data_IF_190945691870
#
_entry.id   IF_190945691870
#
_cell.length_a   1.000
_cell.length_b   1.000
_cell.length_c   1.000
_cell.angle_alpha   90.00
_cell.angle_beta   90.00
_cell.angle_gamma   90.00
#
_symmetry.space_group_name_H-M   'P 1'
#
loop_
_entity.id
_entity.type
_entity.pdbx_description
1 polymer ?
#
# COMPACT_ATOMS: atom_id res chain seq x y z
N UNK A 1 3.11 10.95 -45.22
CA UNK A 1 1.50 11.46 -45.52
C UNK A 1 1.38 12.18 -43.54
N UNK A 2 1.21 11.58 -43.08
CA UNK A 2 0.98 12.22 -41.05
C UNK A 2 1.85 12.35 -40.80
N UNK A 3 3.43 12.13 -41.07
CA UNK A 3 4.00 12.45 -40.24
C UNK A 3 4.78 13.50 -40.66
N UNK A 4 4.29 14.03 -42.26
CA UNK A 4 5.10 15.32 -42.73
C UNK A 4 4.29 16.25 -42.04
N UNK A 5 2.89 15.93 -42.23
CA UNK A 5 2.11 17.22 -41.49
C UNK A 5 1.96 17.68 -39.88
N UNK A 6 2.63 16.75 -39.31
CA UNK A 6 2.62 16.89 -38.04
C UNK A 6 3.68 18.06 -37.42
N UNK A 7 2.91 19.05 -36.67
CA UNK A 7 3.66 19.59 -35.94
C UNK A 7 5.43 19.47 -35.07
N UNK A 8 6.33 20.22 -35.29
CA UNK A 8 7.19 20.19 -33.90
C UNK A 8 7.03 20.27 -32.60
N UNK A 9 7.36 19.68 -31.63
CA UNK A 9 8.89 18.54 -32.12
C UNK A 9 7.82 17.11 -32.83
N UNK A 10 8.05 16.78 -33.62
CA UNK A 10 8.12 15.43 -33.99
C UNK A 10 9.42 14.18 -34.13
N UNK A 11 9.06 12.68 -33.62
CA UNK A 11 9.71 12.03 -34.39
C UNK A 11 9.29 10.66 -34.73
N UNK A 12 10.14 9.88 -35.49
CA UNK A 12 9.37 8.61 -36.08
C UNK A 12 10.25 7.43 -36.27
N UNK A 13 9.41 6.56 -35.42
CA UNK A 13 10.22 4.94 -35.26
C UNK A 13 9.43 4.35 -35.99
N UNK A 14 10.12 3.17 -36.88
CA UNK A 14 9.15 2.20 -37.36
C UNK A 14 9.45 0.73 -36.30
N UNK A 15 8.34 0.06 -36.01
CA UNK A 15 8.48 -0.80 -34.88
C UNK A 15 7.54 -2.13 -36.30
N UNK A 16 9.03 -3.06 -36.87
CA UNK A 16 9.03 -3.62 -37.25
C UNK A 16 8.36 -5.24 -36.45
N UNK A 17 7.73 -5.55 -37.76
CA UNK A 17 6.83 -6.30 -37.27
C UNK A 17 6.05 -6.61 -35.91
N UNK A 18 5.61 -5.35 -35.85
CA UNK A 18 4.15 -4.69 -34.56
C UNK A 18 3.48 -5.19 -35.13
N UNK A 19 2.48 -5.39 -34.23
CA UNK A 19 0.60 -5.35 -34.82
C UNK A 19 0.22 -4.37 -34.54
N UNK A 20 -1.15 -4.00 -34.93
CA UNK A 20 -1.75 -2.25 -34.94
C UNK A 20 -1.68 -2.23 -33.30
N UNK A 21 -2.27 -3.06 -32.56
CA UNK A 21 -2.56 -3.05 -30.91
C UNK A 21 -1.31 -3.44 -30.08
N UNK A 22 -0.18 -3.40 -30.48
CA UNK A 22 0.66 -4.06 -29.86
C UNK A 22 0.46 -4.60 -28.76
N UNK A 23 -0.07 -6.28 -29.31
CA UNK A 23 -0.76 -7.36 -28.40
C UNK A 23 0.70 -8.19 -27.51
N UNK A 24 1.92 -7.85 -28.40
CA UNK A 24 3.55 -8.49 -27.82
C UNK A 24 4.19 -7.64 -26.90
N UNK A 25 4.16 -8.10 -25.64
CA UNK A 25 4.40 -7.61 -24.46
C UNK A 25 6.07 -6.81 -24.59
N UNK A 26 6.74 -7.16 -25.60
CA UNK A 26 8.02 -7.00 -26.05
C UNK A 26 7.84 -5.47 -26.69
N UNK A 27 7.14 -5.48 -27.67
CA UNK A 27 6.73 -4.53 -28.35
C UNK A 27 6.23 -3.26 -27.86
N UNK A 28 5.27 -3.43 -27.08
CA UNK A 28 4.73 -2.87 -25.80
C UNK A 28 5.76 -2.07 -24.87
N UNK A 29 6.55 -2.43 -24.39
CA UNK A 29 7.45 -2.58 -23.27
C UNK A 29 8.84 -1.52 -23.64
N UNK A 30 9.09 -1.54 -25.57
CA UNK A 30 9.87 -1.11 -26.08
C UNK A 30 9.29 0.27 -26.84
N UNK A 31 8.23 0.20 -26.82
CA UNK A 31 7.85 1.67 -27.38
C UNK A 31 6.92 2.20 -25.97
N UNK A 32 6.76 2.14 -25.51
CA UNK A 32 6.56 2.87 -24.31
C UNK A 32 8.05 3.25 -23.62
N UNK A 33 9.00 2.99 -23.81
CA UNK A 33 10.37 2.89 -23.80
C UNK A 33 10.78 4.46 -24.41
N UNK A 34 10.34 3.91 -25.79
CA UNK A 34 10.93 5.41 -26.54
C UNK A 34 9.79 6.17 -26.38
N UNK A 35 8.41 6.17 -26.24
CA UNK A 35 7.75 7.75 -26.04
C UNK A 35 8.61 8.29 -24.95
N UNK A 36 8.85 7.27 -23.66
CA UNK A 36 9.20 7.83 -22.02
C UNK A 36 10.39 8.62 -22.36
N UNK A 37 11.68 8.08 -23.39
CA UNK A 37 12.50 8.90 -23.72
C UNK A 37 12.80 10.29 -24.38
N UNK A 38 11.69 9.78 -24.95
CA UNK A 38 11.69 11.18 -26.36
C UNK A 38 10.63 12.15 -25.09
N UNK A 39 9.69 12.05 -24.43
CA UNK A 39 9.27 12.82 -23.64
C UNK A 39 9.85 13.78 -22.75
N UNK A 40 10.76 13.37 -22.44
CA UNK A 40 11.37 13.89 -21.43
C UNK A 40 12.59 14.64 -21.65
N UNK A 41 12.24 15.06 -23.00
CA UNK A 41 13.34 16.20 -23.55
C UNK A 41 12.51 17.28 -23.78
N UNK A 42 11.19 17.19 -23.63
CA UNK A 42 9.82 18.42 -23.84
C UNK A 42 8.84 18.78 -22.53
N UNK A 43 9.25 18.28 -21.34
CA UNK A 43 8.90 17.65 -20.86
C UNK A 43 9.90 18.87 -19.81
N UNK A 44 9.26 19.87 -19.02
CA UNK A 44 10.01 20.42 -18.07
C UNK A 44 10.58 19.34 -17.13
N UNK A 45 11.98 19.63 -16.88
CA UNK A 45 12.02 18.74 -15.78
C UNK A 45 11.80 19.45 -14.58
N UNK A 46 11.18 18.08 -13.72
CA UNK A 46 10.37 18.24 -12.45
C UNK A 46 11.39 19.24 -11.91
N UNK A 47 10.41 20.83 -11.44
CA UNK A 47 10.72 21.37 -10.42
C UNK A 47 12.38 20.95 -9.75
N UNK A 48 13.40 21.07 -9.68
CA UNK A 48 14.34 21.08 -8.62
C UNK A 48 13.63 20.78 -7.22
N UNK A 49 13.18 19.66 -6.73
CA UNK A 49 12.04 19.29 -5.06
C UNK A 49 12.89 20.32 -4.71
N UNK A 50 12.43 21.56 -4.50
CA UNK A 50 13.12 22.58 -3.34
C UNK A 50 13.53 21.57 -2.48
N UNK A 51 14.66 21.61 -2.33
CA UNK A 51 15.75 21.08 -0.97
C UNK A 51 14.62 21.46 0.01
N UNK A 52 13.65 20.01 0.51
CA UNK A 52 13.16 20.58 1.63
C UNK A 52 13.96 20.72 2.15
N UNK A 53 13.79 22.05 3.40
CA UNK A 53 14.61 22.35 4.12
C UNK A 53 15.18 21.37 4.88
N UNK A 54 16.25 20.51 5.20
CA UNK A 54 16.81 19.65 5.56
C UNK A 54 16.68 19.66 6.96
N UNK A 55 15.53 18.91 7.45
CA UNK A 55 15.06 18.99 8.63
C UNK A 55 16.50 17.99 9.18
N UNK A 56 17.62 18.39 9.81
CA UNK A 56 18.31 18.21 10.57
C UNK A 56 18.85 16.66 10.33
N UNK A 57 19.52 16.33 9.81
CA UNK A 57 20.27 15.14 9.62
C UNK A 57 19.48 13.93 10.07
N UNK A 58 18.53 13.97 10.67
CA UNK A 58 17.66 12.74 11.17
C UNK A 58 18.84 11.63 11.22
N UNK A 59 19.71 11.18 12.24
CA UNK A 59 20.78 10.22 12.26
C UNK A 59 19.60 8.52 11.68
N UNK A 60 20.41 7.56 11.41
CA UNK A 60 20.03 6.40 11.36
C UNK A 60 18.85 6.05 11.69
N UNK A 61 17.32 5.53 11.15
CA UNK A 61 16.51 4.85 12.49
C UNK A 61 17.04 3.25 13.05
N UNK A 62 16.80 3.20 14.39
CA UNK A 62 16.53 2.31 15.00
C UNK A 62 15.82 1.51 14.64
N UNK A 63 16.37 0.12 14.72
CA UNK A 63 15.60 -1.15 14.10
C UNK A 63 14.37 -0.88 15.03
N UNK A 64 13.13 -1.54 13.79
CA UNK A 64 12.03 -1.38 14.62
C UNK A 64 11.49 0.00 14.76
N UNK A 65 11.91 0.85 14.17
CA UNK A 65 11.32 2.35 14.35
C UNK A 65 10.70 2.66 12.91
N UNK A 66 9.99 3.87 12.76
CA UNK A 66 9.54 4.51 11.87
C UNK A 66 9.06 5.62 12.36
N UNK A 67 9.56 6.89 11.08
CA UNK A 67 9.70 7.99 11.41
C UNK A 67 8.72 8.76 10.28
N UNK A 68 8.31 9.91 10.60
CA UNK A 68 7.42 10.77 9.87
C UNK A 68 7.69 11.73 9.59
N UNK A 69 7.42 12.57 8.80
CA UNK A 69 8.06 13.31 8.34
C UNK A 69 7.23 14.42 7.20
N UNK A 70 7.19 15.70 7.36
CA UNK A 70 6.20 16.41 6.81
C UNK A 70 6.97 16.98 5.57
N UNK A 71 5.74 16.56 4.39
CA UNK A 71 5.55 17.01 2.42
C UNK A 71 5.05 18.30 2.56
N UNK A 72 5.56 19.14 1.71
CA UNK A 72 5.00 20.30 1.32
C UNK A 72 3.47 19.89 0.77
N UNK A 73 2.35 20.51 1.46
CA UNK A 73 1.14 20.49 1.24
C UNK A 73 0.14 20.48 2.79
N UNK A 74 -0.66 19.89 2.34
CA UNK A 74 -1.73 19.96 3.40
C UNK A 74 -1.73 18.71 4.73
N UNK A 75 -1.71 17.96 4.10
CA UNK A 75 -1.52 16.49 4.80
C UNK A 75 -0.67 15.28 4.68
N UNK A 76 0.15 15.66 3.42
CA UNK A 76 0.82 15.04 3.17
C UNK A 76 2.14 14.56 4.07
N UNK A 77 3.03 13.32 4.69
CA UNK A 77 3.77 12.67 5.00
C UNK A 77 4.55 11.89 4.26
N UNK A 78 6.10 11.87 4.86
CA UNK A 78 6.14 10.47 4.37
C UNK A 78 6.37 9.96 5.62
N UNK A 79 6.56 8.88 5.40
CA UNK A 79 7.26 7.56 5.93
C UNK A 79 8.18 6.78 5.79
N UNK A 80 8.96 6.67 6.81
CA UNK A 80 10.23 6.06 6.44
C UNK A 80 10.63 4.77 7.71
N UNK A 81 10.86 3.52 7.20
CA UNK A 81 10.71 2.44 7.75
C UNK A 81 12.20 1.87 7.24
N UNK A 82 13.43 1.61 7.96
CA UNK A 82 14.50 1.04 7.41
C UNK A 82 15.22 1.98 6.11
N UNK A 83 15.06 0.71 5.20
CA UNK A 83 14.89 1.54 3.93
C UNK A 83 13.87 1.30 2.87
N UNK A 84 12.83 1.49 3.39
CA UNK A 84 11.73 1.45 2.47
C UNK A 84 10.76 3.18 3.20
N UNK A 85 10.33 3.55 2.37
CA UNK A 85 9.75 4.91 2.02
C UNK A 85 8.25 4.95 1.73
N UNK A 86 7.36 5.41 1.96
CA UNK A 86 6.27 6.13 1.33
C UNK A 86 6.03 7.06 1.49
N UNK A 87 5.15 7.33 0.85
CA UNK A 87 3.71 8.93 1.08
C UNK A 87 2.56 8.35 1.21
N UNK A 88 2.10 9.43 2.68
CA UNK A 88 0.74 9.15 3.71
C UNK A 88 -0.26 10.32 3.12
N UNK A 89 -0.83 10.68 2.36
CA UNK A 89 -2.15 11.70 2.86
C UNK A 89 -3.05 11.61 3.32
N UNK A 90 -4.25 12.50 3.18
CA UNK A 90 -5.66 12.26 3.29
C UNK A 90 -5.95 11.99 1.99
N UNK A 91 -7.90 12.23 1.70
CA UNK A 91 -8.25 12.17 0.78
C UNK A 91 -8.40 13.66 0.22
N UNK A 92 -8.75 14.22 -0.70
CA UNK A 92 -8.87 15.97 -1.57
C UNK A 92 -10.85 15.73 -0.48
N UNK A 93 -11.56 14.90 0.14
CA UNK A 93 -13.06 15.21 0.94
C UNK A 93 -12.32 15.68 1.63
N UNK A 94 -11.25 15.78 2.34
CA UNK A 94 -10.78 16.05 3.68
C UNK A 94 -10.03 16.78 3.93
N UNK A 95 -9.87 17.24 2.43
CA UNK A 95 -8.75 18.74 2.17
C UNK A 95 -7.34 18.03 2.25
N UNK A 96 -7.15 16.97 2.12
CA UNK A 96 -5.57 16.07 0.98
C UNK A 96 -5.64 16.23 -0.04
N UNK A 97 -4.29 15.42 -0.73
CA UNK A 97 -4.50 15.77 -2.17
C UNK A 97 -4.01 14.36 -2.57
N UNK A 98 -4.54 13.33 -1.83
CA UNK A 98 -4.71 12.43 -2.42
C UNK A 98 -3.26 11.60 -2.67
N UNK A 99 -2.31 11.66 -2.15
CA UNK A 99 -0.76 11.60 -2.81
C UNK A 99 -0.65 10.12 -2.01
N UNK A 100 -1.14 9.67 -1.30
CA UNK A 100 -1.18 8.07 -0.50
C UNK A 100 -2.13 7.52 0.04
N UNK A 101 -1.50 6.42 0.69
CA UNK A 101 -2.30 5.80 1.80
C UNK A 101 -3.18 6.92 3.26
N UNK A 102 -4.15 6.57 3.17
CA UNK A 102 -4.42 7.29 4.34
C UNK A 102 -4.03 6.45 5.53
N UNK A 103 -3.82 7.07 6.57
CA UNK A 103 -3.74 6.50 7.99
C UNK A 103 -4.18 5.17 8.39
N UNK A 104 -5.06 5.48 8.28
CA UNK A 104 -6.36 3.95 8.30
C UNK A 104 -5.85 2.69 7.70
N UNK A 105 -5.72 3.33 6.23
CA UNK A 105 -4.97 2.37 5.50
C UNK A 105 -3.83 1.54 5.68
N UNK A 106 -2.87 2.52 6.13
CA UNK A 106 -1.67 2.08 6.45
C UNK A 106 -2.04 1.04 7.86
N UNK A 107 -2.34 1.17 8.57
CA UNK A 107 -2.90 0.57 10.06
C UNK A 107 -3.96 -0.93 9.21
N UNK A 108 -4.85 -0.77 8.07
CA UNK A 108 -5.49 -1.85 7.99
C UNK A 108 -4.49 -3.10 7.09
N UNK A 109 -3.53 -1.76 5.94
CA UNK A 109 -2.38 -2.30 5.59
C UNK A 109 -1.54 -3.18 6.06
N UNK A 110 -1.17 -2.71 7.35
CA UNK A 110 -0.35 -3.98 8.44
C UNK A 110 -1.14 -5.21 9.05
N UNK A 111 -2.59 -4.67 9.39
CA UNK A 111 -3.05 -5.95 9.51
C UNK A 111 -2.92 -7.40 8.98
N UNK A 112 -3.38 -6.67 7.75
CA UNK A 112 -3.78 -7.53 6.18
C UNK A 112 -2.46 -8.02 6.01
N UNK A 113 -1.03 -7.47 5.94
CA UNK A 113 0.26 -7.81 5.19
C UNK A 113 0.64 -9.25 6.49
N UNK A 114 0.38 -9.07 7.55
CA UNK A 114 0.32 -9.65 9.03
C UNK A 114 0.09 -10.64 8.92
N UNK A 115 -1.26 -10.89 8.50
CA UNK A 115 -2.25 -11.88 8.01
C UNK A 115 -1.98 -12.66 7.63
N UNK A 116 -1.91 -12.10 6.02
CA UNK A 116 -1.22 -12.72 5.13
C UNK A 116 0.27 -13.93 5.44
N UNK A 117 0.79 -12.85 5.24
CA UNK A 117 2.16 -14.29 6.39
C UNK A 117 1.85 -14.71 7.10
N UNK A 118 1.36 -14.81 8.13
CA UNK A 118 1.12 -15.67 8.80
C UNK A 118 0.35 -16.95 8.22
N UNK A 119 -0.59 -16.82 7.59
CA UNK A 119 -1.09 -18.02 6.73
C UNK A 119 -0.55 -18.60 5.54
N UNK A 120 -0.06 -17.99 4.99
CA UNK A 120 1.63 -19.06 4.18
C UNK A 120 2.63 -19.14 5.04
N UNK A 121 3.14 -18.81 6.40
CA UNK A 121 4.13 -19.70 6.80
C UNK A 121 3.65 -20.82 7.71
N UNK A 122 2.43 -20.58 8.06
CA UNK A 122 1.78 -21.72 8.53
C UNK A 122 1.52 -23.00 7.64
N UNK A 123 0.60 -22.26 6.74
CA UNK A 123 0.31 -23.35 5.33
C UNK A 123 2.00 -24.04 4.53
N UNK A 124 3.05 -23.07 4.80
CA UNK A 124 4.40 -23.64 4.23
C UNK A 124 4.98 -24.72 5.73
N UNK A 125 4.78 -24.38 6.97
CA UNK A 125 5.10 -25.20 8.10
C UNK A 125 4.35 -26.71 7.72
N UNK A 126 3.54 -26.91 7.35
CA UNK A 126 2.23 -27.60 7.21
C UNK A 126 2.41 -28.41 6.18
N UNK A 127 3.23 -27.90 5.31
CA UNK A 127 3.31 -28.74 3.68
C UNK A 127 1.68 -28.40 3.14
N UNK A 128 1.12 -27.44 3.46
CA UNK A 128 -0.57 -27.43 2.82
C UNK A 128 -0.70 -26.89 1.81
N UNK A 129 -0.93 -26.99 0.15
CA UNK A 129 -1.01 -26.55 -0.93
C UNK A 129 -1.54 -25.30 -1.21
N UNK A 130 -1.70 -23.72 0.39
CA UNK A 130 -2.31 -23.00 0.01
C UNK A 130 -1.16 -22.03 -1.04
N UNK A 131 -1.82 -21.76 -2.23
CA UNK A 131 -1.18 -21.42 -3.74
C UNK A 131 -1.12 -19.40 -3.33
N UNK A 132 -2.85 -18.71 -3.10
CA UNK A 132 -2.66 -17.32 -3.05
C UNK A 132 -3.70 -17.65 -1.76
N UNK A 133 -3.05 -16.42 -1.05
CA UNK A 133 -3.81 -15.36 -0.22
C UNK A 133 -4.21 -14.20 -0.46
N UNK A 134 -5.55 -13.72 -0.26
CA UNK A 134 -6.28 -12.34 -0.54
C UNK A 134 -6.65 -11.62 0.55
N UNK A 135 -6.53 -10.57 1.31
CA UNK A 135 -7.24 -10.52 2.26
C UNK A 135 -7.97 -8.68 2.29
N UNK A 136 -9.04 -8.51 2.73
CA UNK A 136 -9.84 -7.37 2.64
C UNK A 136 -10.10 -7.24 3.49
N UNK A 137 -9.72 -5.65 4.41
CA UNK A 137 -10.15 -5.19 5.17
C UNK A 137 -11.13 -3.72 5.27
N UNK A 138 -12.04 -3.99 6.13
CA UNK A 138 -12.62 -2.35 6.22
C UNK A 138 -12.49 -2.05 7.31
N UNK A 139 -12.28 -0.72 8.00
CA UNK A 139 -12.98 0.55 9.06
C UNK A 139 -13.98 0.61 9.46
N UNK A 140 -14.88 0.60 10.35
CA UNK A 140 -16.20 1.77 10.60
C UNK A 140 -16.24 1.84 12.13
N UNK A 141 -16.38 3.02 12.16
CA UNK A 141 -17.39 3.39 13.85
C UNK A 141 -18.53 2.74 13.91
N UNK A 142 -19.17 2.05 14.87
CA UNK A 142 -20.15 1.56 15.33
C UNK A 142 -20.59 2.25 16.62
N UNK A 143 -22.15 1.71 17.16
CA UNK A 143 -22.43 2.12 18.17
C UNK A 143 -22.20 0.67 18.89
N UNK A 144 -21.56 1.14 20.26
CA UNK A 144 -21.40 0.09 21.38
C UNK A 144 -21.98 -1.01 21.30
N UNK A 145 -23.70 -1.00 21.53
CA UNK A 145 -24.61 -1.44 21.92
C UNK A 145 -25.23 -2.55 20.61
N UNK A 146 -24.53 -2.38 19.73
CA UNK A 146 -24.40 -3.08 18.20
C UNK A 146 -22.92 -4.22 17.79
N UNK A 147 -22.55 -4.27 18.97
CA UNK A 147 -21.40 -5.15 19.49
C UNK A 147 -21.82 -5.97 20.61
N UNK A 148 -22.24 -7.77 19.82
CA UNK A 148 -22.68 -8.47 21.32
C UNK A 148 -21.37 -8.81 22.04
N UNK A 149 -20.25 -8.92 21.28
CA UNK A 149 -19.25 -9.58 22.59
C UNK A 149 -17.82 -8.42 22.86
N UNK A 150 -18.34 -7.27 22.44
CA UNK A 150 -17.42 -5.95 22.76
C UNK A 150 -17.88 -5.81 24.44
N UNK A 151 -16.69 -5.62 25.23
CA UNK A 151 -16.47 -5.07 27.12
C UNK A 151 -17.73 -3.73 26.91
N UNK A 152 -16.98 -2.50 26.09
CA UNK A 152 -17.74 -1.27 25.61
C UNK A 152 -18.99 -1.41 25.72
N UNK A 153 -19.88 -1.18 26.23
CA UNK A 153 -21.49 -0.74 25.49
C UNK A 153 -21.69 0.70 25.73
N UNK A 154 -21.49 1.63 25.74
CA UNK A 154 -21.93 2.75 25.57
C UNK A 154 -21.03 3.95 24.73
N UNK A 155 -21.53 4.90 23.77
CA UNK A 155 -20.92 5.17 22.42
C UNK A 155 -20.63 4.55 20.88
N UNK A 156 -19.32 5.01 20.69
CA UNK A 156 -18.68 4.19 19.39
C UNK A 156 -17.71 3.51 19.62
N UNK A 157 -17.64 2.15 19.28
CA UNK A 157 -16.24 2.00 18.99
C UNK A 157 -16.13 1.07 17.63
N UNK A 158 -14.47 1.09 17.19
CA UNK A 158 -13.75 0.95 15.93
C UNK A 158 -14.08 -0.54 15.85
N UNK A 159 -14.77 -0.97 14.44
CA UNK A 159 -14.74 -1.97 13.68
C UNK A 159 -13.96 -2.31 12.66
N UNK A 160 -13.24 -3.73 13.08
CA UNK A 160 -12.48 -3.74 11.47
C UNK A 160 -13.34 -5.03 11.09
N UNK A 161 -13.46 -4.77 9.85
CA UNK A 161 -13.94 -6.41 9.03
C UNK A 161 -13.05 -7.01 8.20
N UNK A 162 -12.61 -8.44 8.26
CA UNK A 162 -11.61 -9.04 7.28
C UNK A 162 -12.00 -10.13 7.15
N UNK A 163 -12.02 -10.03 5.75
CA UNK A 163 -12.19 -10.98 4.83
C UNK A 163 -11.09 -11.85 4.11
N UNK A 164 -11.05 -13.00 4.17
CA UNK A 164 -9.78 -14.02 3.95
C UNK A 164 -10.17 -14.65 2.86
N UNK A 165 -9.34 -14.80 1.96
CA UNK A 165 -9.79 -15.93 0.23
C UNK A 165 -8.65 -16.89 0.54
N UNK A 166 -8.82 -17.93 0.34
CA UNK A 166 -7.53 -18.84 0.09
C UNK A 166 -8.01 -19.79 -1.35
N UNK A 167 -6.94 -19.59 -2.13
CA UNK A 167 -6.34 -20.36 -3.25
C UNK A 167 -5.45 -21.63 -3.22
N UNK A 168 -6.17 -22.78 -3.46
CA UNK A 168 -5.29 -23.88 -3.77
C UNK A 168 -6.05 -25.18 -3.57
N UNK A 169 -5.68 -26.43 -3.76
CA UNK A 169 -6.69 -27.64 -3.45
C UNK A 169 -6.35 -28.21 -1.84
N UNK A 170 -7.17 -27.07 -0.93
CA UNK A 170 -7.12 -27.13 0.40
C UNK A 170 -8.82 -28.06 0.52
N UNK A 171 -8.64 -28.43 1.39
CA UNK A 171 -9.84 -29.25 2.04
C UNK A 171 -10.53 -28.27 2.89
N UNK A 172 -11.51 -28.71 3.59
CA UNK A 172 -12.23 -27.46 4.25
C UNK A 172 -11.91 -27.70 5.72
N UNK A 173 -11.18 -28.74 6.63
CA UNK A 173 -10.65 -28.46 7.60
C UNK A 173 -9.50 -27.31 7.94
N UNK A 174 -8.64 -27.48 6.43
CA UNK A 174 -7.63 -26.72 6.40
C UNK A 174 -7.69 -25.16 5.93
N UNK A 175 -8.92 -25.17 5.40
CA UNK A 175 -9.53 -23.47 5.25
C UNK A 175 -10.30 -23.55 6.75
N UNK A 176 -10.67 -23.97 7.39
CA UNK A 176 -11.15 -23.69 8.81
C UNK A 176 -10.03 -23.14 9.53
N UNK A 177 -9.18 -24.04 9.67
CA UNK A 177 -7.95 -23.77 10.59
C UNK A 177 -6.66 -22.85 10.25
N UNK A 178 -7.22 -22.58 8.74
CA UNK A 178 -6.62 -21.32 8.23
C UNK A 178 -7.07 -19.78 8.83
N UNK A 179 -8.68 -19.58 9.06
CA UNK A 179 -9.32 -18.97 9.03
C UNK A 179 -8.71 -18.70 10.52
N UNK A 180 -9.03 -19.91 11.47
CA UNK A 180 -8.56 -19.53 13.06
C UNK A 180 -7.01 -19.13 13.04
N UNK A 181 -5.64 -19.55 12.26
CA UNK A 181 -4.65 -18.80 12.40
C UNK A 181 -4.51 -17.27 12.03
N UNK A 182 -5.46 -16.84 10.71
CA UNK A 182 -5.74 -15.54 10.81
C UNK A 182 -5.99 -14.96 12.35
N UNK A 183 -6.43 -15.24 13.16
CA UNK A 183 -6.70 -14.11 14.58
C UNK A 183 -5.60 -14.45 15.26
N UNK A 184 -4.02 -15.70 14.71
CA UNK A 184 -3.40 -15.46 15.93
C UNK A 184 -2.11 -14.86 15.34
N UNK A 185 -2.62 -13.70 13.96
CA UNK A 185 -1.27 -12.87 13.22
C UNK A 185 -0.91 -11.96 14.43
N UNK A 186 0.50 -11.76 14.64
CA UNK A 186 1.02 -10.74 15.70
C UNK A 186 0.11 -9.23 15.58
N UNK A 187 0.06 -8.71 14.97
CA UNK A 187 -0.62 -7.74 14.41
C UNK A 187 -2.26 -7.37 15.14
N UNK A 188 -3.01 -8.63 15.08
CA UNK A 188 -4.15 -8.67 15.58
C UNK A 188 -4.24 -8.65 16.65
N UNK A 189 -3.27 -9.46 17.32
CA UNK A 189 -3.09 -10.03 19.03
C UNK A 189 -2.37 -8.30 19.80
N UNK A 190 -1.82 -7.73 18.92
CA UNK A 190 -1.64 -6.37 19.20
C UNK A 190 -3.09 -5.08 19.55
N UNK A 191 -3.62 -5.59 18.14
CA UNK A 191 -4.94 -4.89 17.79
C UNK A 191 -5.77 -5.01 19.11
N UNK A 192 -5.64 -6.54 19.67
CA UNK A 192 -7.21 -6.87 20.51
C UNK A 192 -6.52 -6.65 21.95
N UNK A 193 -4.92 -6.56 22.33
CA UNK A 193 -4.94 -6.69 23.23
C UNK A 193 -4.51 -4.83 24.37
N UNK A 194 -4.13 -4.81 25.22
CA UNK A 194 -3.96 -2.96 25.58
C UNK A 194 -2.79 -2.96 25.00
N UNK A 195 -2.78 -1.27 24.78
CA UNK A 195 -1.46 -0.92 24.38
C UNK A 195 -1.45 0.06 24.89
N UNK A 196 -0.10 0.50 25.58
CA UNK A 196 0.34 1.86 26.26
C UNK A 196 0.67 2.84 24.88
N UNK A 197 0.31 4.14 25.21
CA UNK A 197 1.24 4.82 24.05
C UNK A 197 1.52 5.81 24.75
N UNK A 198 3.10 6.18 24.96
CA UNK A 198 3.95 7.10 25.79
C UNK A 198 4.20 8.71 24.77
N UNK A 199 4.01 9.56 24.85
CA UNK A 199 4.53 10.49 23.77
C UNK A 199 5.63 11.26 24.83
N UNK A 200 6.55 11.60 24.35
CA UNK A 200 7.55 12.83 24.73
C UNK A 200 7.95 13.50 23.67
N UNK A 201 7.96 15.06 23.77
CA UNK A 201 8.96 15.82 23.33
C UNK A 201 10.33 16.02 23.20
N UNK A 202 11.40 15.98 22.45
CA UNK A 202 12.20 15.80 22.07
C UNK A 202 13.64 17.07 22.14
#
# INVERSE_FOLDING_TARGET
>A
RIFEQALHPKSFVSLDDADHLLNSQGDAAYAAGLIAAWAKRYLPAPAPSSPVASTPEAGPLPVGAVRISDLPGNFAVNVEAGRHTLVSDEPVEVGGDDLGMGPYDLLLGGLGACTAMTLRLYARHKKWPLEDVRVTLTHAKIHAADCAECETKEGKIDRIERTVELAGPLDAPQRARLLEIADKCPVHRTLTSEIEVKTHLA
#
